data_IF_494662397821
#
_entry.id   IF_494662397821
#
_cell.length_a   1.000
_cell.length_b   1.000
_cell.length_c   1.000
_cell.angle_alpha   90.00
_cell.angle_beta   90.00
_cell.angle_gamma   90.00
#
_symmetry.space_group_name_H-M   'P 1'
#
loop_
_entity.id
_entity.type
_entity.pdbx_description
1 polymer ?
#
# COMPACT_ATOMS: atom_id res chain seq x y z
N UNK A 1 49.22 41.74 7.60
CA UNK A 1 49.09 40.07 7.11
C UNK A 1 47.67 40.07 7.43
N UNK A 2 46.72 39.80 6.52
CA UNK A 2 45.21 39.03 6.72
C UNK A 2 45.34 38.22 6.07
N UNK A 3 44.89 37.31 6.95
CA UNK A 3 44.44 35.15 6.20
C UNK A 3 43.60 35.65 4.94
N UNK A 4 43.98 34.78 4.12
CA UNK A 4 43.10 34.50 2.90
C UNK A 4 41.79 33.48 3.24
N UNK A 5 41.10 33.98 2.47
CA UNK A 5 39.66 32.96 2.63
C UNK A 5 39.86 31.81 1.75
N UNK A 6 39.56 30.59 2.89
CA UNK A 6 39.29 29.07 2.04
C UNK A 6 38.50 28.92 1.05
N UNK A 7 38.60 28.71 -0.08
CA UNK A 7 37.66 28.20 -0.78
C UNK A 7 36.48 26.91 -0.43
N UNK A 8 35.52 27.52 -0.62
CA UNK A 8 34.20 26.54 -0.79
C UNK A 8 34.25 25.92 -1.90
N UNK A 9 34.28 24.77 -1.85
CA UNK A 9 34.56 23.61 -3.24
C UNK A 9 33.04 23.56 -3.82
N UNK A 10 32.58 24.77 -4.61
CA UNK A 10 31.55 24.69 -5.25
C UNK A 10 31.48 23.23 -5.75
N UNK A 11 30.27 22.28 -6.14
CA UNK A 11 30.47 20.98 -6.64
C UNK A 11 29.49 21.59 -8.01
N UNK A 12 30.49 21.43 -8.64
CA UNK A 12 30.36 21.44 -10.30
C UNK A 12 29.06 20.93 -10.58
N UNK A 13 28.08 22.22 -11.35
CA UNK A 13 26.97 21.42 -11.89
C UNK A 13 26.65 20.49 -12.68
N UNK A 14 27.81 19.96 -13.50
CA UNK A 14 27.95 18.93 -14.50
C UNK A 14 27.37 17.33 -14.05
N UNK A 15 27.87 17.48 -12.87
CA UNK A 15 27.75 16.35 -11.82
C UNK A 15 26.64 15.33 -11.69
N UNK A 16 25.53 17.37 -11.93
CA UNK A 16 23.77 17.18 -11.35
C UNK A 16 23.05 17.20 -13.15
N UNK A 17 23.89 17.68 -14.25
CA UNK A 17 23.41 17.50 -15.51
C UNK A 17 23.64 15.98 -16.01
N UNK A 18 24.80 14.95 -16.17
CA UNK A 18 25.13 13.90 -16.73
C UNK A 18 24.52 12.70 -15.51
N UNK A 19 23.97 12.85 -14.56
CA UNK A 19 22.77 12.04 -13.41
C UNK A 19 21.78 12.06 -14.14
N UNK A 20 21.03 13.54 -14.70
CA UNK A 20 19.86 13.53 -15.40
C UNK A 20 19.60 13.03 -16.84
N UNK A 21 20.64 13.16 -17.34
CA UNK A 21 21.10 12.91 -18.68
C UNK A 21 21.14 11.65 -18.71
N UNK A 22 21.64 10.48 -17.90
CA UNK A 22 21.53 9.32 -17.66
C UNK A 22 20.12 8.60 -17.53
N UNK A 23 19.11 9.22 -17.00
CA UNK A 23 18.06 8.68 -16.97
C UNK A 23 16.80 8.97 -18.19
N UNK A 24 17.47 9.63 -19.51
CA UNK A 24 16.69 10.29 -20.90
C UNK A 24 17.97 8.92 -21.69
N UNK A 25 17.92 7.99 -21.74
CA UNK A 25 18.58 7.27 -22.79
C UNK A 25 17.40 6.44 -23.40
N UNK A 26 17.24 5.66 -24.56
CA UNK A 26 16.09 4.77 -25.44
C UNK A 26 15.11 3.73 -24.95
N UNK A 27 15.84 3.18 -23.45
CA UNK A 27 15.48 2.31 -22.53
C UNK A 27 13.67 3.37 -21.99
N UNK A 28 14.15 4.44 -22.21
CA UNK A 28 12.89 5.07 -21.16
C UNK A 28 11.54 4.81 -21.71
N UNK A 29 11.05 4.91 -23.20
CA UNK A 29 10.22 4.25 -23.53
C UNK A 29 9.23 3.48 -23.05
N UNK A 30 9.84 2.01 -22.59
CA UNK A 30 9.95 0.89 -22.41
C UNK A 30 9.23 0.72 -21.05
N UNK A 31 10.19 1.63 -20.58
CA UNK A 31 10.05 1.36 -19.19
C UNK A 31 8.27 2.34 -18.71
N UNK A 32 8.56 3.68 -19.40
CA UNK A 32 7.72 4.34 -19.24
C UNK A 32 5.81 3.86 -19.75
N UNK A 33 6.13 2.97 -20.34
CA UNK A 33 4.97 2.32 -20.76
C UNK A 33 4.27 1.64 -19.64
N UNK A 34 5.56 0.57 -19.35
CA UNK A 34 5.20 -0.30 -17.88
C UNK A 34 4.41 -0.19 -16.61
N UNK A 35 5.43 1.19 -15.88
CA UNK A 35 4.88 1.84 -15.19
C UNK A 35 3.60 2.63 -15.35
N UNK A 36 3.38 3.04 -16.42
CA UNK A 36 1.98 3.90 -16.39
C UNK A 36 0.73 2.94 -16.55
N UNK A 37 1.09 1.88 -17.59
CA UNK A 37 0.05 0.71 -17.45
C UNK A 37 -0.32 -0.25 -16.21
N UNK A 38 1.04 -0.20 -15.18
CA UNK A 38 1.17 -0.73 -13.92
C UNK A 38 -0.23 0.63 -13.09
N UNK A 39 0.58 1.75 -13.10
CA UNK A 39 -0.84 2.74 -12.55
C UNK A 39 -1.86 3.04 -12.86
N UNK A 40 -1.96 2.67 -14.16
CA UNK A 40 -3.67 2.63 -14.49
C UNK A 40 -4.39 1.41 -13.85
N UNK A 41 -3.83 0.16 -14.35
CA UNK A 41 -4.51 -1.36 -13.56
C UNK A 41 -4.91 -0.83 -12.01
N UNK A 42 -3.65 -0.22 -11.43
CA UNK A 42 -3.78 0.06 -9.87
C UNK A 42 -4.93 0.95 -9.32
N UNK A 43 -5.23 2.19 -10.26
CA UNK A 43 -6.35 3.32 -10.41
C UNK A 43 -7.91 2.73 -10.52
N UNK A 44 -7.33 1.83 -11.97
CA UNK A 44 -9.24 1.26 -11.94
C UNK A 44 -9.55 0.23 -10.80
N UNK A 45 -8.62 -0.53 -9.98
CA UNK A 45 -9.31 -1.13 -9.04
C UNK A 45 -9.39 -0.19 -7.59
N UNK A 46 -8.40 0.72 -7.23
CA UNK A 46 -8.88 2.28 -6.63
C UNK A 46 -10.60 2.53 -6.77
N UNK A 47 -10.83 3.20 -8.30
CA UNK A 47 -12.53 3.60 -8.40
C UNK A 47 -12.99 2.62 -8.56
N UNK A 48 -13.55 1.42 -8.89
CA UNK A 48 -13.90 0.22 -8.53
C UNK A 48 -14.41 0.11 -7.16
N UNK A 49 -13.21 -0.06 -5.99
CA UNK A 49 -13.32 -0.58 -4.55
C UNK A 49 -13.90 0.79 -4.16
N UNK A 50 -13.90 1.89 -4.33
CA UNK A 50 -14.30 3.04 -3.85
C UNK A 50 -15.83 3.50 -4.08
N UNK A 51 -16.14 3.32 -5.29
CA UNK A 51 -17.68 2.73 -6.18
C UNK A 51 -18.28 1.69 -4.85
N UNK A 52 -17.89 0.87 -4.94
CA UNK A 52 -18.53 -0.13 -4.03
C UNK A 52 -18.44 0.68 -2.62
N UNK A 53 -17.73 1.04 -2.33
CA UNK A 53 -17.53 1.90 -0.72
C UNK A 53 -18.46 2.98 -0.91
N UNK A 54 -18.96 3.27 -1.56
CA UNK A 54 -19.94 4.21 -2.01
C UNK A 54 -21.47 3.97 -1.81
N UNK A 55 -21.40 2.84 -2.51
CA UNK A 55 -22.52 1.87 -2.40
C UNK A 55 -23.05 1.17 -0.79
N UNK A 56 -21.55 0.88 -0.40
CA UNK A 56 -21.90 0.25 0.86
C UNK A 56 -22.39 1.60 1.91
N UNK A 57 -21.87 2.46 2.04
CA UNK A 57 -22.32 3.83 2.95
C UNK A 57 -23.56 4.38 2.42
N UNK A 58 -24.12 3.91 1.09
CA UNK A 58 -25.47 4.75 0.73
C UNK A 58 -26.64 3.37 1.13
N UNK A 59 -26.18 1.80 1.15
CA UNK A 59 -26.95 0.64 2.06
C UNK A 59 -26.82 0.89 3.49
N UNK A 60 -25.93 1.63 4.22
CA UNK A 60 -26.45 1.99 5.91
C UNK A 60 -27.34 2.97 5.83
N UNK A 61 -27.09 4.51 4.83
CA UNK A 61 -27.90 5.20 5.03
C UNK A 61 -29.40 4.71 4.33
N UNK A 62 -29.50 4.18 3.40
CA UNK A 62 -30.66 3.55 3.02
C UNK A 62 -30.68 1.83 2.73
N UNK A 63 -31.25 1.25 3.54
CA UNK A 63 -31.18 -0.29 4.03
C UNK A 63 -31.65 -0.67 2.88
N UNK A 64 -32.88 -0.02 2.65
CA UNK A 64 -33.86 -0.50 1.22
C UNK A 64 -33.33 -0.83 0.46
N UNK A 65 -32.32 -0.45 -0.40
CA UNK A 65 -31.50 -0.85 -1.38
C UNK A 65 -31.30 -2.38 -1.18
N UNK A 66 -30.56 -2.90 -0.15
CA UNK A 66 -30.40 -4.45 0.18
C UNK A 66 -31.37 -5.23 -0.61
N UNK A 67 -33.33 -4.97 -0.39
CA UNK A 67 -34.13 -5.25 -0.89
C UNK A 67 -34.54 -5.32 -2.41
N UNK A 68 -34.12 -4.10 -2.90
CA UNK A 68 -33.05 -3.38 -4.68
C UNK A 68 -32.65 -4.49 -5.30
N UNK A 69 -31.77 -4.73 -4.61
CA UNK A 69 -30.49 -5.55 -5.23
C UNK A 69 -30.42 -6.98 -4.92
N UNK A 70 -31.55 -7.36 -4.34
CA UNK A 70 -32.18 -9.12 -4.05
C UNK A 70 -30.90 -9.87 -3.54
N UNK A 71 -30.31 -10.57 -4.16
CA UNK A 71 -28.95 -11.78 -3.56
C UNK A 71 -27.72 -10.38 -3.25
N UNK A 72 -27.74 -9.61 -3.50
CA UNK A 72 -26.12 -8.29 -3.55
C UNK A 72 -26.56 -7.84 -2.59
N UNK A 73 -26.55 -8.07 -1.62
CA UNK A 73 -26.40 -7.63 -0.01
C UNK A 73 -25.46 -7.02 0.38
N UNK A 74 -25.64 -5.55 1.31
CA UNK A 74 -24.38 -5.05 1.96
C UNK A 74 -23.04 -6.74 2.37
N UNK A 75 -23.50 -7.11 2.48
CA UNK A 75 -23.02 -8.91 3.11
C UNK A 75 -22.22 -9.21 2.12
N UNK A 76 -22.41 -9.42 0.90
CA UNK A 76 -21.80 -9.74 -0.53
C UNK A 76 -20.92 -8.30 -1.03
N UNK A 77 -21.59 -7.46 -1.14
CA UNK A 77 -20.51 -6.11 -1.39
C UNK A 77 -19.28 -5.97 -0.53
N UNK A 78 -19.25 -6.27 0.76
CA UNK A 78 -18.33 -6.12 1.67
C UNK A 78 -16.47 -6.68 1.44
N UNK A 79 -16.75 -8.12 0.95
CA UNK A 79 -15.84 -8.97 0.56
C UNK A 79 -14.99 -8.02 -0.43
N UNK A 80 -16.24 -7.32 -1.78
CA UNK A 80 -15.61 -6.89 -2.95
C UNK A 80 -14.34 -5.55 -2.83
N UNK A 81 -15.46 -4.91 -1.79
CA UNK A 81 -14.15 -3.58 -1.46
C UNK A 81 -13.36 -3.86 -1.05
N UNK A 82 -13.47 -4.42 0.24
CA UNK A 82 -12.18 -4.83 1.13
C UNK A 82 -11.04 -5.36 0.34
N UNK A 83 -11.50 -6.80 -0.66
CA UNK A 83 -10.19 -7.34 -1.19
C UNK A 83 -9.77 -6.43 -2.51
N UNK A 84 -10.68 -5.96 -3.51
CA UNK A 84 -10.20 -4.44 -4.37
C UNK A 84 -9.42 -3.78 -4.18
N UNK A 85 -9.56 -3.44 -2.30
CA UNK A 85 -8.71 -2.35 -2.04
C UNK A 85 -7.26 -3.06 -1.57
N UNK A 86 -7.28 -3.79 -1.25
CA UNK A 86 -6.14 -4.49 -0.77
C UNK A 86 -5.32 -5.17 -2.18
N UNK A 87 -5.89 -5.93 -2.74
CA UNK A 87 -4.92 -6.76 -3.90
C UNK A 87 -5.33 -6.22 -5.69
N UNK A 88 -5.54 -5.14 -5.40
CA UNK A 88 -6.05 -3.89 -6.58
C UNK A 88 -4.91 -2.90 -6.55
N UNK A 89 -5.83 -1.83 -5.64
CA UNK A 89 -5.01 -0.92 -5.23
C UNK A 89 -3.81 -1.06 -4.40
N UNK A 90 -3.47 -1.69 -3.33
CA UNK A 90 -2.43 -1.70 -2.24
C UNK A 90 -1.39 -2.94 -3.13
N UNK A 91 -1.68 -3.82 -3.72
CA UNK A 91 -0.22 -4.89 -4.23
C UNK A 91 0.02 -3.82 -5.42
N UNK A 92 -0.87 -3.56 -6.40
CA UNK A 92 -0.36 -3.40 -7.95
C UNK A 92 1.10 -2.25 -7.54
N UNK A 93 1.44 -0.91 -7.19
CA UNK A 93 1.70 -0.39 -6.76
C UNK A 93 3.28 -0.76 -6.62
N UNK A 94 3.34 -1.65 -5.53
CA UNK A 94 3.97 -3.32 -5.03
C UNK A 94 4.38 -3.62 -6.33
N UNK A 95 3.80 -4.42 -7.01
CA UNK A 95 4.18 -4.79 -8.04
C UNK A 95 4.94 -3.92 -8.99
N UNK A 96 4.94 -2.99 -9.29
CA UNK A 96 5.63 -2.14 -9.85
C UNK A 96 6.88 -1.63 -9.32
N UNK A 97 6.76 -1.54 -8.44
CA UNK A 97 8.58 -1.75 -7.40
C UNK A 97 8.82 -3.03 -8.23
N UNK A 98 8.60 -4.13 -7.98
CA UNK A 98 8.94 -5.37 -7.97
C UNK A 98 9.47 -5.58 -9.55
N UNK A 99 8.93 -4.88 -10.31
CA UNK A 99 9.11 -5.39 -11.93
C UNK A 99 11.09 -4.16 -11.81
N UNK A 100 10.88 -2.85 -11.04
CA UNK A 100 11.59 -1.86 -11.30
C UNK A 100 12.95 -2.63 -10.37
N UNK A 101 12.93 -3.88 -9.52
CA UNK A 101 13.80 -3.99 -9.17
C UNK A 101 14.24 -5.34 -9.54
N UNK A 102 13.74 -5.77 -10.27
CA UNK A 102 14.15 -7.32 -10.75
C UNK A 102 14.29 -6.95 -12.00
N UNK A 103 14.43 -6.02 -12.90
CA UNK A 103 14.12 -5.75 -13.89
C UNK A 103 13.61 -5.53 -14.91
N UNK A 104 12.32 -6.73 -14.94
CA UNK A 104 11.26 -6.78 -15.63
C UNK A 104 10.28 -5.52 -16.59
N UNK A 105 11.01 -4.54 -16.38
CA UNK A 105 10.61 -3.33 -16.89
C UNK A 105 11.77 -2.93 -18.58
N UNK A 106 12.65 -4.03 -18.00
CA UNK A 106 13.45 -3.47 -19.25
C UNK A 106 13.62 -4.35 -20.37
N UNK A 107 13.39 -3.83 -21.99
CA UNK A 107 13.56 -4.74 -23.33
C UNK A 107 12.26 -5.77 -23.08
N UNK A 108 13.30 -6.88 -23.65
CA UNK A 108 12.16 -8.67 -23.96
C UNK A 108 10.95 -8.77 -22.63
N UNK A 109 11.64 -8.90 -21.14
CA UNK A 109 11.09 -8.50 -20.04
C UNK A 109 10.04 -7.99 -20.04
N UNK A 110 10.00 -7.02 -20.59
CA UNK A 110 8.67 -5.61 -20.70
C UNK A 110 7.66 -6.09 -21.21
N UNK A 111 7.98 -7.01 -22.31
CA UNK A 111 6.48 -7.23 -22.65
C UNK A 111 5.62 -8.58 -22.26
N UNK A 112 6.49 -8.90 -21.07
CA UNK A 112 5.21 -9.96 -20.27
C UNK A 112 4.78 -9.27 -19.08
N UNK A 113 5.26 -7.90 -18.62
CA UNK A 113 4.56 -7.29 -17.66
C UNK A 113 3.18 -7.10 -18.08
N UNK A 114 2.33 -6.43 -19.29
CA UNK A 114 1.23 -6.76 -19.54
C UNK A 114 0.30 -7.40 -19.46
N UNK A 115 0.82 -8.67 -20.20
CA UNK A 115 0.39 -10.15 -19.64
C UNK A 115 -0.02 -10.70 -18.17
N UNK A 116 0.77 -10.01 -17.61
CA UNK A 116 0.65 -10.22 -16.12
C UNK A 116 -0.05 -9.45 -15.49
N UNK A 117 -0.22 -8.21 -15.79
CA UNK A 117 -1.37 -7.46 -14.82
C UNK A 117 -2.44 -8.00 -15.49
N UNK A 118 -3.05 -7.94 -16.83
CA UNK A 118 -4.16 -8.75 -17.20
C UNK A 118 -4.64 -9.82 -16.22
N UNK A 119 -3.97 -10.75 -16.22
CA UNK A 119 -3.89 -12.27 -15.51
C UNK A 119 -4.28 -12.00 -14.40
N UNK A 120 -3.94 -10.85 -13.16
CA UNK A 120 -3.66 -10.47 -12.45
C UNK A 120 -5.51 -9.62 -12.24
N UNK A 121 -5.44 -8.69 -12.70
CA UNK A 121 -7.24 -7.82 -12.88
C UNK A 121 -8.40 -8.92 -13.53
N UNK A 122 -7.68 -9.55 -13.83
CA UNK A 122 -9.14 -10.87 -14.60
C UNK A 122 -9.34 -11.94 -13.19
N UNK A 123 -8.09 -12.39 -12.74
CA UNK A 123 -8.33 -12.80 -11.16
C UNK A 123 -9.17 -12.16 -10.17
N UNK A 124 -8.87 -10.80 -10.18
CA UNK A 124 -9.77 -9.96 -9.28
C UNK A 124 -11.62 -10.13 -9.69
N UNK A 125 -11.76 -9.35 -11.25
CA UNK A 125 -13.14 -9.53 -11.89
C UNK A 125 -13.29 -10.93 -11.37
N UNK A 126 -12.85 -12.30 -11.58
CA UNK A 126 -13.33 -13.46 -11.18
C UNK A 126 -13.73 -13.46 -9.86
N UNK A 127 -13.05 -12.72 -8.75
CA UNK A 127 -13.31 -12.64 -7.16
C UNK A 127 -14.64 -12.22 -6.86
N UNK A 128 -14.61 -10.70 -8.26
CA UNK A 128 -15.85 -9.90 -7.37
C UNK A 128 -16.95 -10.89 -8.00
N UNK A 129 -17.08 -11.17 -8.52
CA UNK A 129 -18.34 -12.33 -9.59
C UNK A 129 -18.57 -13.59 -8.32
N UNK A 130 -17.37 -14.27 -8.02
CA UNK A 130 -17.26 -15.35 -6.45
C UNK A 130 -17.92 -14.71 -5.22
N UNK A 131 -17.34 -13.16 -4.98
CA UNK A 131 -18.18 -12.79 -3.69
C UNK A 131 -19.37 -12.39 -3.46
N UNK A 132 -19.70 -11.94 -4.74
CA UNK A 132 -20.89 -11.29 -4.79
C UNK A 132 -22.19 -12.92 -4.94
N UNK A 133 -21.51 -14.28 -5.76
CA UNK A 133 -22.49 -15.21 -5.41
C UNK A 133 -22.51 -15.73 -4.18
N UNK A 134 -21.79 -14.76 -3.12
CA UNK A 134 -21.74 -15.34 -1.88
C UNK A 134 -20.61 -16.32 -1.26
N UNK A 135 -19.50 -16.41 -2.14
CA UNK A 135 -18.85 -17.83 -1.60
C UNK A 135 -17.22 -16.49 -0.79
N UNK A 136 -17.45 -15.90 0.08
CA UNK A 136 -16.93 -15.35 1.44
C UNK A 136 -16.71 -16.08 2.55
N UNK A 137 -15.76 -16.74 2.63
CA UNK A 137 -14.92 -17.03 4.26
C UNK A 137 -15.07 -15.93 5.50
N UNK A 138 -15.34 -14.92 5.34
CA UNK A 138 -15.65 -14.12 6.43
C UNK A 138 -14.45 -14.15 6.92
N UNK A 139 -13.28 -14.15 7.04
CA UNK A 139 -11.92 -14.21 6.88
C UNK A 139 -11.54 -12.60 6.46
N UNK A 140 -11.01 -11.46 7.00
CA UNK A 140 -11.04 -10.40 6.16
C UNK A 140 -9.99 -10.16 5.80
N UNK A 141 -9.64 -9.58 4.35
CA UNK A 141 -8.99 -9.39 3.37
C UNK A 141 -8.58 -11.07 2.57
N UNK A 142 -9.06 -12.05 3.51
CA UNK A 142 -8.62 -13.69 2.58
C UNK A 142 -9.75 -14.53 2.23
N UNK A 143 -10.59 -13.62 1.67
CA UNK A 143 -11.66 -13.82 0.70
C UNK A 143 -12.14 -15.12 -0.45
N UNK A 144 -10.84 -15.37 -0.57
CA UNK A 144 -9.97 -16.66 -1.85
C UNK A 144 -10.54 -17.56 -1.30
N UNK A 145 -12.07 -18.01 -1.79
CA UNK A 145 -12.40 -19.32 -1.58
C UNK A 145 -13.53 -19.61 -3.46
N UNK A 146 -14.02 -20.84 -3.07
CA UNK A 146 -14.72 -20.88 -4.13
C UNK A 146 -13.66 -21.02 -5.62
N UNK A 147 -14.13 -20.24 -6.80
CA UNK A 147 -13.68 -20.42 -7.78
C UNK A 147 -12.34 -19.57 -8.25
N UNK A 148 -11.92 -18.08 -7.26
CA UNK A 148 -11.10 -17.47 -7.21
C UNK A 148 -9.62 -17.93 -6.11
N UNK A 149 -10.23 -19.31 -5.53
CA UNK A 149 -8.74 -19.47 -4.95
C UNK A 149 -7.59 -20.47 -5.58
N UNK A 150 -7.67 -21.26 -6.73
CA UNK A 150 -7.37 -21.28 -7.66
C UNK A 150 -6.58 -19.85 -8.50
N UNK A 151 -7.47 -19.20 -8.84
CA UNK A 151 -6.63 -18.34 -9.66
C UNK A 151 -5.97 -17.17 -9.67
N UNK A 152 -6.14 -17.16 -8.08
CA UNK A 152 -5.41 -15.38 -7.69
C UNK A 152 -4.31 -16.00 -7.38
N UNK A 153 -3.76 -17.38 -6.60
CA UNK A 153 -2.42 -17.73 -6.37
C UNK A 153 -1.66 -18.32 -8.41
N UNK A 154 -2.55 -18.56 -9.07
CA UNK A 154 -1.57 -18.53 -10.09
C UNK A 154 -1.44 -17.11 -11.03
N UNK A 155 -2.43 -16.13 -10.47
CA UNK A 155 -1.96 -14.67 -10.98
C UNK A 155 -0.40 -14.33 -10.54
N UNK A 156 -0.65 -14.39 -8.63
CA UNK A 156 0.40 -14.25 -7.71
C UNK A 156 2.03 -15.35 -8.44
N UNK A 157 1.71 -16.92 -8.89
CA UNK A 157 2.79 -17.53 -9.71
C UNK A 157 3.48 -17.00 -11.06
N UNK A 158 2.47 -16.49 -11.75
CA UNK A 158 2.78 -15.54 -12.96
C UNK A 158 3.59 -14.24 -12.69
N UNK A 159 3.42 -13.86 -11.81
CA UNK A 159 4.56 -12.64 -11.43
C UNK A 159 5.72 -13.02 -10.65
N UNK A 160 5.94 -13.75 -10.05
CA UNK A 160 6.95 -14.86 -9.72
C UNK A 160 7.79 -15.68 -11.09
N UNK A 161 6.89 -16.02 -12.04
CA UNK A 161 7.47 -16.01 -13.30
C UNK A 161 8.45 -15.62 -13.91
N UNK A 162 7.35 -13.83 -14.32
CA UNK A 162 8.21 -12.65 -14.76
C UNK A 162 9.54 -12.57 -14.34
N UNK A 163 9.41 -12.25 -12.54
CA UNK A 163 10.49 -11.71 -11.88
C UNK A 163 11.48 -12.80 -11.67
N UNK A 164 11.41 -13.70 -12.08
CA UNK A 164 12.57 -14.63 -11.74
C UNK A 164 13.23 -14.78 -13.46
N UNK A 165 12.60 -15.01 -14.29
CA UNK A 165 12.89 -15.16 -15.44
C UNK A 165 13.99 -13.47 -15.49
N UNK A 166 13.02 -12.53 -15.60
CA UNK A 166 14.08 -11.29 -15.33
C UNK A 166 15.12 -11.26 -14.87
N UNK A 167 15.46 -11.33 -13.38
CA UNK A 167 16.43 -11.93 -12.81
C UNK A 167 17.33 -13.21 -13.30
N UNK A 168 16.98 -13.77 -14.06
CA UNK A 168 18.19 -14.72 -14.64
C UNK A 168 18.26 -14.36 -15.73
N UNK A 169 18.17 -13.53 -16.70
CA UNK A 169 18.08 -12.82 -18.04
C UNK A 169 18.90 -11.19 -18.08
N UNK A 170 18.85 -10.91 -16.65
CA UNK A 170 19.86 -10.18 -16.16
C UNK A 170 20.81 -10.38 -15.58
N UNK A 171 21.36 -11.52 -15.07
CA UNK A 171 22.57 -11.61 -14.13
C UNK A 171 23.56 -11.84 -14.81
N UNK A 172 23.83 -11.70 -15.90
CA UNK A 172 25.05 -11.71 -16.51
C UNK A 172 24.94 -10.01 -17.11
N UNK A 173 24.18 -9.43 -17.29
CA UNK A 173 24.50 -7.73 -17.82
C UNK A 173 24.58 -7.17 -16.81
N UNK A 174 24.21 -7.19 -15.46
CA UNK A 174 24.61 -6.58 -14.64
C UNK A 174 25.56 -6.87 -13.43
N UNK A 175 27.05 -6.00 -14.14
CA UNK A 175 28.12 -5.90 -13.61
C UNK A 175 28.33 -5.07 -12.31
N UNK A 176 27.80 -4.14 -12.32
CA UNK A 176 26.26 -3.07 -11.31
C UNK A 176 26.14 -3.32 -10.05
N UNK A 177 25.79 -4.91 -9.97
CA UNK A 177 25.05 -5.23 -8.87
C UNK A 177 26.31 -5.99 -7.36
N UNK A 178 26.07 -5.27 -6.55
CA UNK A 178 27.24 -5.90 -5.57
C UNK A 178 26.77 -7.19 -5.03
N UNK A 179 27.14 -8.21 -4.62
CA UNK A 179 26.68 -9.73 -4.17
C UNK A 179 25.59 -9.66 -3.43
N UNK A 180 25.75 -8.84 -2.37
CA UNK A 180 24.50 -8.69 -1.17
C UNK A 180 23.60 -8.52 -1.48
N UNK A 181 23.49 -7.35 -3.05
CA UNK A 181 22.30 -7.35 -3.10
C UNK A 181 21.12 -8.25 -4.35
N UNK A 182 22.58 -8.92 -4.65
CA UNK A 182 22.16 -10.22 -5.90
C UNK A 182 21.15 -11.37 -4.36
N UNK A 183 22.16 -11.56 -3.48
CA UNK A 183 21.73 -12.00 -2.21
C UNK A 183 19.83 -12.15 -1.95
N UNK A 184 20.10 -10.72 -1.78
CA UNK A 184 18.62 -10.51 -1.64
C UNK A 184 17.29 -10.19 -2.04
N UNK A 185 18.08 -10.27 -3.32
CA UNK A 185 16.61 -10.49 -4.95
C UNK A 185 16.89 -11.88 -4.56
N UNK A 186 17.68 -13.08 -4.34
CA UNK A 186 17.21 -14.03 -4.60
C UNK A 186 16.22 -14.49 -2.85
N UNK A 187 16.59 -14.40 -2.05
CA UNK A 187 16.20 -14.80 -0.98
C UNK A 187 14.34 -13.88 -1.49
N UNK A 188 14.38 -12.63 -1.76
CA UNK A 188 13.06 -12.33 -1.94
C UNK A 188 12.29 -13.07 -2.90
N UNK A 189 12.84 -13.91 -4.07
CA UNK A 189 12.25 -14.94 -5.00
C UNK A 189 11.51 -15.79 -4.43
N UNK A 190 11.87 -16.39 -3.46
CA UNK A 190 12.06 -17.77 -2.64
C UNK A 190 10.92 -17.55 -1.96
N UNK A 191 10.62 -15.69 -1.02
CA UNK A 191 9.97 -15.99 -0.23
C UNK A 191 8.30 -15.13 -0.85
N UNK A 192 8.60 -14.75 -2.47
CA UNK A 192 7.49 -14.67 -3.31
C UNK A 192 7.12 -16.03 -3.40
N UNK A 193 7.73 -16.87 -3.84
CA UNK A 193 7.22 -18.18 -3.79
C UNK A 193 6.04 -19.02 -3.33
N UNK A 194 6.75 -18.49 -1.63
CA UNK A 194 5.87 -19.00 -0.94
C UNK A 194 4.73 -18.47 -0.75
N UNK A 195 4.54 -16.87 -1.57
CA UNK A 195 2.70 -16.44 -1.17
C UNK A 195 1.87 -16.68 -1.90
N UNK A 196 1.97 -17.86 -3.09
CA UNK A 196 1.07 -18.02 -3.32
C UNK A 196 0.39 -19.23 -2.99
N UNK A 197 1.04 -20.20 -2.10
CA UNK A 197 0.95 -21.44 -1.55
C UNK A 197 0.03 -21.24 -0.13
N UNK A 198 1.01 -20.22 0.68
CA UNK A 198 0.60 -19.43 1.82
C UNK A 198 -1.15 -19.17 1.65
N UNK A 199 -1.38 -18.22 0.62
CA UNK A 199 -2.48 -17.64 0.36
C UNK A 199 -3.73 -18.44 -0.25
N UNK A 200 -3.57 -19.67 -1.03
CA UNK A 200 -4.21 -20.95 -0.97
C UNK A 200 -4.71 -21.76 0.58
N UNK A 201 -3.39 -21.90 0.84
CA UNK A 201 -4.03 -22.73 2.32
C UNK A 201 -4.56 -21.44 3.30
N UNK A 202 -4.50 -20.32 3.15
CA UNK A 202 -5.15 -19.52 4.46
C UNK A 202 -6.54 -19.02 3.93
N UNK A 203 -6.75 -18.95 2.71
CA UNK A 203 -8.10 -18.66 2.70
C UNK A 203 -8.74 -20.04 2.96
N UNK A 204 -8.29 -21.42 2.95
CA UNK A 204 -9.40 -22.66 3.44
C UNK A 204 -10.53 -22.13 4.81
N UNK A 205 -11.65 -22.49 4.20
CA UNK A 205 -12.46 -22.44 6.02
C UNK A 205 -11.93 -23.49 6.85
N UNK A 206 -10.89 -24.07 6.67
CA UNK A 206 -11.07 -25.39 7.58
C UNK A 206 -9.03 -25.09 8.63
N UNK A 207 -8.95 -23.64 8.05
CA UNK A 207 -7.70 -23.07 8.58
C UNK A 207 -8.03 -21.99 9.21
N UNK A 208 -8.73 -21.73 10.79
CA UNK A 208 -8.32 -20.52 11.40
C UNK A 208 -7.64 -20.42 12.52
N UNK A 209 -7.13 -19.30 12.64
CA UNK A 209 -6.23 -19.24 13.19
C UNK A 209 -7.02 -19.08 14.92
N UNK A 210 -6.63 -19.41 15.89
CA UNK A 210 -6.85 -19.32 17.16
C UNK A 210 -7.52 -18.14 17.67
N UNK A 211 -8.80 -17.76 18.47
CA UNK A 211 -9.47 -16.59 18.77
C UNK A 211 -9.20 -16.54 19.90
N UNK A 212 -8.45 -14.92 20.29
CA UNK A 212 -7.90 -14.24 21.24
C UNK A 212 -9.04 -14.11 21.92
N UNK A 213 -9.39 -14.76 23.09
CA UNK A 213 -10.28 -14.73 24.57
C UNK A 213 -10.84 -12.74 24.26
N UNK A 214 -9.67 -12.36 24.17
CA UNK A 214 -10.04 -10.83 25.47
C UNK A 214 -10.71 -9.63 24.00
N UNK A 215 -10.04 -10.69 22.84
CA UNK A 215 -10.01 -9.59 21.61
C UNK A 215 -10.94 -9.57 20.82
N UNK A 216 -11.33 -10.82 20.47
CA UNK A 216 -12.27 -11.64 19.69
C UNK A 216 -11.58 -11.65 18.31
N UNK A 217 -10.19 -11.50 18.04
CA UNK A 217 -9.28 -11.26 17.33
C UNK A 217 -8.61 -12.86 17.14
N UNK A 218 -7.95 -12.81 16.04
CA UNK A 218 -7.23 -13.98 15.84
C UNK A 218 -5.77 -13.57 16.60
N UNK A 219 -5.33 -15.33 17.44
CA UNK A 219 -4.23 -15.36 18.19
C UNK A 219 -3.04 -16.02 17.18
N UNK A 220 -1.85 -15.04 16.68
CA UNK A 220 -1.11 -15.88 15.85
C UNK A 220 0.22 -14.93 16.03
N UNK A 221 0.03 -14.21 15.59
CA UNK A 221 1.22 -13.39 15.79
C UNK A 221 1.16 -11.98 16.88
N UNK A 222 2.18 -11.65 17.30
CA UNK A 222 2.16 -10.77 18.32
C UNK A 222 2.01 -9.42 17.35
N UNK A 223 1.46 -8.52 18.08
CA UNK A 223 0.88 -6.70 17.30
C UNK A 223 2.78 -6.18 17.11
N UNK A 224 3.49 -6.60 17.77
CA UNK A 224 4.89 -6.49 17.41
C UNK A 224 5.29 -6.87 16.21
N UNK A 225 4.94 -8.05 15.80
CA UNK A 225 5.16 -8.81 15.06
C UNK A 225 5.06 -8.24 13.66
N UNK A 226 3.65 -7.94 13.40
CA UNK A 226 3.36 -7.59 12.10
C UNK A 226 3.27 -6.08 11.95
N UNK A 227 3.72 -5.53 12.61
CA UNK A 227 4.62 -3.88 12.49
C UNK A 227 5.57 -4.12 12.16
N UNK A 228 6.61 -4.99 12.69
CA UNK A 228 8.06 -4.57 12.08
C UNK A 228 8.14 -5.52 10.79
N UNK A 229 6.96 -6.15 10.30
CA UNK A 229 6.83 -6.58 8.84
C UNK A 229 6.95 -5.12 8.07
N UNK A 230 6.14 -4.42 8.53
CA UNK A 230 5.38 -3.07 7.87
C UNK A 230 7.14 -2.10 7.72
N UNK A 231 7.47 -2.33 9.09
CA UNK A 231 8.89 -1.29 9.11
C UNK A 231 10.07 -1.54 8.69
N UNK A 232 10.26 -3.74 8.15
CA UNK A 232 11.41 -3.94 7.47
C UNK A 232 10.81 -3.79 5.85
N UNK A 233 9.65 -3.36 5.50
CA UNK A 233 8.98 -2.71 3.84
C UNK A 233 9.81 -1.41 3.87
N UNK A 234 9.55 -0.74 4.74
CA UNK A 234 9.67 0.93 4.95
C UNK A 234 11.28 1.15 4.84
N UNK A 235 11.77 -0.02 5.41
CA UNK A 235 13.41 0.10 5.49
C UNK A 235 13.83 0.12 4.38
N UNK A 236 13.40 -0.85 3.58
CA UNK A 236 13.99 -1.72 2.14
C UNK A 236 13.54 -1.28 0.73
N UNK A 237 12.30 -0.34 0.88
CA UNK A 237 11.86 0.37 -0.37
C UNK A 237 12.67 1.41 -0.38
N UNK A 238 13.64 2.26 -0.13
CA UNK A 238 14.33 3.30 -0.74
C UNK A 238 15.39 2.85 -1.32
N UNK A 239 15.83 1.83 -1.09
CA UNK A 239 17.42 1.31 -1.73
C UNK A 239 16.49 0.14 -3.39
N UNK A 240 15.65 0.13 -3.41
CA UNK A 240 15.20 -0.50 -4.99
C UNK A 240 14.81 0.98 -5.70
N UNK A 241 14.60 2.28 -4.94
CA UNK A 241 13.61 3.12 -5.80
C UNK A 241 14.67 4.17 -5.95
N UNK A 242 15.39 4.15 -5.33
CA UNK A 242 16.52 5.87 -5.25
C UNK A 242 17.65 5.43 -4.76
N UNK A 243 18.73 6.17 -5.26
CA UNK A 243 20.42 6.38 -4.37
C UNK A 243 20.49 7.01 -2.83
N UNK A 244 21.12 6.88 -1.67
CA UNK A 244 21.71 7.51 -0.69
C UNK A 244 22.40 8.89 -0.79
N UNK A 245 21.85 9.84 -0.22
CA UNK A 245 22.73 10.69 -0.03
C UNK A 245 24.19 10.61 0.65
N UNK A 246 25.76 11.30 -0.21
CA UNK A 246 26.48 11.43 0.79
C UNK A 246 26.74 12.49 1.67
N UNK A 247 27.73 12.08 2.92
CA UNK A 247 28.20 11.05 3.55
C UNK A 247 27.31 9.92 4.27
N UNK A 248 27.51 9.28 4.93
CA UNK A 248 26.74 8.36 5.68
C UNK A 248 26.12 8.51 6.62
N UNK A 249 25.05 8.89 7.04
CA UNK A 249 23.62 9.20 7.76
C UNK A 249 23.76 8.26 8.94
N UNK A 250 24.05 8.98 10.15
CA UNK A 250 23.97 8.39 11.56
C UNK A 250 22.27 7.07 11.68
N UNK A 251 21.71 7.81 10.41
CA UNK A 251 20.42 7.88 11.19
C UNK A 251 19.82 6.62 10.40
N UNK A 252 20.95 6.29 9.33
CA UNK A 252 20.08 4.91 8.83
C UNK A 252 20.59 3.88 9.47
N UNK A 253 22.05 3.98 10.19
CA UNK A 253 22.65 3.08 11.39
C UNK A 253 21.56 2.76 11.93
N UNK A 254 21.00 3.99 12.32
CA UNK A 254 20.29 4.14 14.00
C UNK A 254 18.74 3.37 13.74
N UNK A 255 18.50 3.85 12.69
CA UNK A 255 17.30 2.74 12.03
C UNK A 255 17.04 1.26 12.07
N UNK A 256 18.55 0.88 11.34
CA UNK A 256 18.74 -0.80 11.57
C UNK A 256 19.20 -1.72 12.94
N UNK A 257 19.84 -0.52 13.82
CA UNK A 257 20.10 -0.87 15.12
C UNK A 257 18.76 -0.89 15.69
N UNK A 258 17.66 0.00 15.90
CA UNK A 258 16.43 0.53 15.88
C UNK A 258 15.46 -1.06 15.60
N UNK A 259 15.35 -1.61 14.70
CA UNK A 259 14.77 -2.47 14.22
C UNK A 259 15.99 -3.86 14.54
N UNK A 260 16.70 -3.97 14.44
CA UNK A 260 17.32 -5.66 14.83
C UNK A 260 17.03 -5.92 16.43
N UNK A 261 17.19 -4.84 17.57
CA UNK A 261 16.69 -4.24 18.80
C UNK A 261 15.26 -5.16 19.28
N UNK A 262 14.28 -4.49 17.90
CA UNK A 262 12.99 -5.25 18.39
C UNK A 262 12.76 -6.29 17.73
N UNK A 263 13.43 -6.83 16.56
CA UNK A 263 13.37 -7.61 16.25
C UNK A 263 13.77 -9.02 17.12
N UNK A 264 14.51 -9.01 17.84
CA UNK A 264 14.92 -9.52 19.14
C UNK A 264 14.04 -9.30 20.27
N UNK A 265 13.75 -8.40 20.77
CA UNK A 265 12.51 -7.97 21.81
C UNK A 265 11.53 -9.12 20.97
N UNK A 266 11.09 -8.79 19.53
CA UNK A 266 9.79 -9.77 19.14
C UNK A 266 10.26 -11.24 19.40
N UNK A 267 11.27 -11.88 19.13
CA UNK A 267 11.91 -12.88 19.49
C UNK A 267 11.88 -13.67 20.74
N UNK A 268 12.33 -12.62 22.24
CA UNK A 268 12.21 -12.67 23.07
C UNK A 268 10.86 -12.79 23.63
N UNK A 269 9.84 -12.36 23.01
CA UNK A 269 8.17 -12.09 23.32
C UNK A 269 7.40 -13.46 22.70
N UNK A 270 8.26 -14.38 21.36
CA UNK A 270 7.63 -15.85 21.06
C UNK A 270 6.00 -15.29 20.81
N UNK A 271 5.71 -16.79 20.83
CA UNK A 271 3.98 -16.86 20.15
C UNK A 271 3.75 -16.61 21.70
N UNK A 272 3.53 -16.06 22.81
CA UNK A 272 2.61 -15.28 23.65
C UNK A 272 1.30 -15.27 23.71
N UNK A 273 0.35 -15.50 24.54
CA UNK A 273 -0.33 -14.39 24.45
C UNK A 273 -0.63 -13.45 24.27
N UNK A 274 -1.49 -12.34 23.14
CA UNK A 274 -1.26 -11.48 22.53
C UNK A 274 -2.23 -10.13 22.90
N UNK A 275 -2.90 -10.88 24.60
CA UNK A 275 -3.93 -9.75 24.93
C UNK A 275 -3.41 -9.20 25.41
N UNK A 276 -4.25 -7.40 25.35
CA UNK A 276 -3.54 -6.32 25.60
C UNK A 276 -3.65 -6.07 27.07
N UNK A 277 -4.46 -6.89 27.97
CA UNK A 277 -4.51 -6.92 29.43
C UNK A 277 -2.88 -7.40 30.08
N UNK A 278 -2.13 -7.76 28.86
CA UNK A 278 -0.66 -8.09 29.34
C UNK A 278 0.03 -7.02 29.66
N UNK A 279 0.55 -6.55 30.40
CA UNK A 279 1.52 -5.36 30.25
C UNK A 279 2.79 -5.28 29.19
N UNK A 280 3.68 -6.86 29.54
CA UNK A 280 4.27 -6.60 27.82
C UNK A 280 3.73 -6.65 26.63
N UNK A 281 2.76 -6.53 26.29
CA UNK A 281 2.19 -6.35 24.97
C UNK A 281 2.26 -4.96 24.74
N UNK A 282 1.60 -4.08 25.54
CA UNK A 282 1.34 -2.57 25.34
C UNK A 282 2.78 -1.68 25.70
N UNK A 283 3.71 -2.66 26.27
CA UNK A 283 4.80 -1.71 26.87
C UNK A 283 6.00 -2.21 25.23
N UNK A 284 5.54 -3.17 25.00
CA UNK A 284 6.70 -3.41 23.45
C UNK A 284 5.74 -2.91 22.46
N UNK A 285 4.43 -2.68 22.30
CA UNK A 285 4.21 -1.67 21.12
C UNK A 285 4.59 -0.22 21.35
N UNK A 286 4.84 -0.22 22.79
CA UNK A 286 5.45 1.23 23.21
C UNK A 286 6.36 1.67 22.48
N UNK A 287 7.48 0.53 22.19
CA UNK A 287 8.48 0.25 21.42
C UNK A 287 8.56 1.09 20.38
N UNK A 288 8.02 1.09 19.45
CA UNK A 288 7.51 1.47 18.50
C UNK A 288 7.19 2.98 18.28
N UNK A 289 7.37 3.70 19.08
CA UNK A 289 6.88 5.36 19.06
C UNK A 289 8.08 5.95 18.78
N UNK A 290 9.42 5.17 18.66
CA UNK A 290 10.48 5.15 18.11
C UNK A 290 10.74 6.15 16.79
N UNK A 291 9.66 4.58 16.02
CA UNK A 291 9.75 5.06 14.50
C UNK A 291 8.93 6.45 14.43
N UNK A 292 8.74 7.07 14.93
CA UNK A 292 7.74 8.22 14.65
C UNK A 292 8.67 9.80 14.37
N UNK A 293 10.01 9.88 14.67
CA UNK A 293 10.95 10.65 14.50
C UNK A 293 12.23 10.10 13.48
N UNK A 294 12.19 8.88 13.96
CA UNK A 294 13.06 7.42 13.01
C UNK A 294 13.00 7.63 11.52
N UNK A 295 11.94 7.22 11.30
CA UNK A 295 11.42 7.27 9.96
C UNK A 295 11.60 8.38 8.69
N UNK A 296 10.89 9.86 9.14
CA UNK A 296 11.10 10.54 8.46
C UNK A 296 12.94 10.75 8.39
N UNK A 297 13.75 11.00 9.50
CA UNK A 297 15.13 11.13 9.34
C UNK A 297 15.48 9.57 8.25
N UNK A 298 14.84 8.78 8.30
CA UNK A 298 15.67 7.75 7.22
C UNK A 298 15.49 8.34 6.29
N UNK A 299 14.42 8.35 5.76
CA UNK A 299 13.66 8.74 4.28
C UNK A 299 14.69 9.94 3.79
N UNK A 300 14.72 10.71 4.62
CA UNK A 300 15.96 12.16 4.91
C UNK A 300 17.34 11.76 3.88
N UNK A 301 17.76 10.57 4.23
CA UNK A 301 18.99 10.62 4.19
C UNK A 301 18.89 9.89 2.09
N UNK A 302 18.16 9.86 1.51
CA UNK A 302 17.56 9.51 0.01
C UNK A 302 17.31 10.83 -0.68
N UNK A 303 17.77 10.75 -1.83
CA UNK A 303 17.38 11.22 -3.39
C UNK A 303 16.35 11.15 -3.43
N UNK A 304 15.54 11.42 -3.85
CA UNK A 304 13.75 12.13 -4.39
C UNK A 304 14.04 12.54 -5.60
N UNK A 305 12.98 12.01 -6.03
CA UNK A 305 12.49 12.70 -7.21
C UNK A 305 11.73 14.30 -6.39
N UNK A 306 11.79 15.20 -7.44
CA UNK A 306 11.25 16.83 -6.76
C UNK A 306 9.37 16.34 -6.61
N UNK A 307 8.85 15.80 -7.50
CA UNK A 307 7.68 15.54 -7.70
C UNK A 307 6.88 14.48 -6.37
N UNK A 308 7.73 13.59 -5.90
CA UNK A 308 7.37 12.97 -4.68
C UNK A 308 7.02 13.32 -3.10
N UNK A 309 7.43 15.20 -2.92
CA UNK A 309 7.40 15.82 -1.89
C UNK A 309 6.31 16.29 -1.02
N UNK A 310 5.16 16.46 -1.73
CA UNK A 310 3.69 16.26 -1.18
C UNK A 310 3.58 14.74 -0.70
N UNK A 311 3.70 14.07 -1.45
CA UNK A 311 3.25 12.58 -1.12
C UNK A 311 3.82 11.66 0.16
N UNK A 312 5.12 12.25 0.46
CA UNK A 312 6.47 12.09 0.94
C UNK A 312 6.09 12.62 2.44
N UNK A 313 5.57 13.60 2.28
CA UNK A 313 5.03 14.23 3.42
C UNK A 313 3.70 13.97 3.98
N UNK A 314 3.17 13.26 2.74
CA UNK A 314 1.45 12.98 3.62
C UNK A 314 1.68 11.91 4.09
N UNK A 315 2.37 10.96 3.74
CA UNK A 315 2.64 9.32 4.38
C UNK A 315 3.79 9.38 5.69
N UNK A 316 4.28 10.48 5.93
CA UNK A 316 5.37 10.39 7.29
C UNK A 316 4.01 11.48 7.97
N UNK A 317 3.33 12.45 7.31
CA UNK A 317 2.45 12.81 8.25
C UNK A 317 1.46 11.71 8.80
N UNK A 318 0.68 10.83 8.01
CA UNK A 318 -0.09 9.82 8.25
C UNK A 318 0.46 8.72 9.51
N UNK A 319 1.52 8.68 9.48
CA UNK A 319 2.70 7.63 10.03
C UNK A 319 2.68 8.06 11.16
N UNK A 320 3.12 9.27 11.27
CA UNK A 320 3.09 10.02 12.88
C UNK A 320 1.87 9.83 13.70
N UNK A 321 0.79 9.73 12.74
CA UNK A 321 -0.68 9.84 13.48
C UNK A 321 -1.07 8.23 13.78
N UNK A 322 -0.69 7.33 12.62
CA UNK A 322 -0.90 6.01 13.12
C UNK A 322 -0.39 5.16 14.30
N UNK A 323 1.32 5.69 13.94
CA UNK A 323 1.72 4.53 15.27
C UNK A 323 1.08 4.86 16.56
N UNK A 324 0.88 5.92 16.59
CA UNK A 324 0.64 6.18 18.64
C UNK A 324 -0.82 6.30 18.38
N UNK A 325 -1.61 6.56 17.60
CA UNK A 325 -3.22 5.40 17.70
C UNK A 325 -3.01 4.39 17.30
N UNK A 326 -2.50 3.38 16.97
CA UNK A 326 -2.51 2.43 17.31
C UNK A 326 -1.92 1.39 18.35
N UNK A 327 -1.02 2.31 19.25
CA UNK A 327 -0.33 1.83 20.19
C UNK A 327 -1.31 2.31 21.77
N UNK A 328 -2.17 3.53 21.14
CA UNK A 328 -2.92 3.87 21.93
C UNK A 328 -4.55 3.04 22.27
N UNK A 329 -4.54 2.17 20.95
CA UNK A 329 -5.49 1.78 21.09
C UNK A 329 -5.48 -0.08 21.87
N UNK A 330 -4.34 -0.22 22.24
CA UNK A 330 -3.86 -1.75 22.70
C UNK A 330 -3.67 -1.19 24.31
N UNK A 331 -4.18 0.01 24.73
CA UNK A 331 -4.19 0.64 26.50
C UNK A 331 -5.22 -0.60 26.82
N UNK A 332 -4.89 -0.80 28.06
CA UNK A 332 -6.25 -1.07 28.95
C UNK A 332 -7.57 -0.24 29.03
N UNK A 333 -8.30 -1.01 28.81
CA UNK A 333 -9.98 -0.34 28.39
C UNK A 333 -10.24 0.63 27.19
N UNK A 334 -9.18 1.15 26.95
CA UNK A 334 -9.21 1.51 25.44
C UNK A 334 -9.96 0.47 24.54
N UNK A 335 -8.63 -0.42 24.19
CA UNK A 335 -9.40 -1.62 23.22
C UNK A 335 -10.90 -2.52 23.56
N UNK A 336 -11.09 -2.53 24.73
CA UNK A 336 -12.41 -2.72 24.87
C UNK A 336 -13.86 -1.80 24.83
N UNK A 337 -13.24 -0.56 25.07
CA UNK A 337 -14.30 0.17 24.81
C UNK A 337 -14.77 0.05 22.79
N UNK A 338 -12.63 0.14 22.02
CA UNK A 338 -13.15 0.11 20.65
C UNK A 338 -13.56 -1.13 20.00
N UNK A 339 -13.91 -1.87 20.75
CA UNK A 339 -13.32 -3.65 19.48
C UNK A 339 -15.10 -4.11 19.49
N UNK A 340 -15.32 -4.19 18.36
CA UNK A 340 -16.19 -4.32 17.32
C UNK A 340 -17.25 -3.04 16.70
N UNK A 341 -16.57 -1.97 16.91
CA UNK A 341 -17.00 -1.13 16.60
C UNK A 341 -16.15 0.06 15.67
N UNK A 342 -17.15 0.98 15.23
CA UNK A 342 -17.28 2.05 14.37
C UNK A 342 -15.51 2.44 14.02
N UNK A 343 -14.73 2.64 15.85
CA UNK A 343 -13.32 3.04 16.05
C UNK A 343 -12.34 1.98 15.30
N UNK A 344 -12.23 0.91 15.32
CA UNK A 344 -11.58 -0.18 14.49
C UNK A 344 -11.67 0.16 13.08
N UNK A 345 -12.47 0.81 12.80
CA UNK A 345 -12.34 0.67 11.31
C UNK A 345 -11.69 1.87 10.69
N UNK A 346 -12.25 3.15 11.81
CA UNK A 346 -11.39 4.12 11.73
C UNK A 346 -9.77 3.81 11.39
N UNK A 347 -9.35 3.13 12.57
CA UNK A 347 -7.87 3.33 12.42
C UNK A 347 -7.42 2.31 11.58
N UNK A 348 -8.44 1.48 10.87
CA UNK A 348 -8.20 0.61 9.44
C UNK A 348 -8.18 1.59 8.51
N UNK A 349 -9.12 2.50 8.26
CA UNK A 349 -8.92 3.72 7.03
C UNK A 349 -7.21 4.66 7.62
N UNK A 350 -7.26 4.76 8.63
CA UNK A 350 -6.29 5.90 8.71
C UNK A 350 -5.03 5.20 8.18
N UNK A 351 -4.89 4.13 8.41
CA UNK A 351 -3.65 2.71 8.12
C UNK A 351 -4.03 2.69 6.38
N UNK A 352 -4.54 2.18 5.77
CA UNK A 352 -4.70 2.19 4.14
C UNK A 352 -4.97 3.26 3.56
N UNK A 353 -6.23 4.10 3.55
CA UNK A 353 -6.56 5.32 2.31
C UNK A 353 -5.38 6.23 3.43
N UNK A 354 -5.03 6.75 4.59
CA UNK A 354 -3.92 7.62 4.87
C UNK A 354 -2.37 7.27 4.50
N UNK A 355 -2.33 6.36 5.14
CA UNK A 355 -0.93 6.16 4.93
C UNK A 355 -0.43 5.24 4.28
N UNK A 356 -0.81 3.64 3.95
CA UNK A 356 -0.59 3.07 2.48
C UNK A 356 -1.12 3.85 1.57
N UNK A 357 -1.71 4.47 1.50
CA UNK A 357 -2.52 5.05 -0.16
C UNK A 357 -1.38 6.18 -0.35
N UNK A 358 -0.97 6.92 0.69
CA UNK A 358 -0.25 8.09 0.61
C UNK A 358 1.50 7.49 0.26
N UNK A 359 1.57 6.30 0.71
CA UNK A 359 2.92 5.54 0.40
C UNK A 359 3.43 5.18 -0.77
N UNK A 360 1.89 4.45 -1.54
CA UNK A 360 2.25 3.29 -2.42
C UNK A 360 2.06 4.76 -3.75
N UNK A 361 1.48 5.88 -3.67
CA UNK A 361 1.38 7.15 -4.20
C UNK A 361 2.81 7.86 -4.53
N UNK A 362 3.43 7.87 -3.18
CA UNK A 362 5.06 7.99 -2.90
C UNK A 362 5.35 7.47 -4.19
N UNK A 363 5.57 5.81 -3.50
CA UNK A 363 6.22 5.04 -4.79
C UNK A 363 6.23 4.91 -6.31
N UNK A 364 4.51 5.41 -6.60
CA UNK A 364 4.67 5.38 -8.10
C UNK A 364 4.86 6.44 -8.56
N UNK A 365 4.73 7.96 -7.99
CA UNK A 365 5.26 9.29 -8.48
C UNK A 365 6.77 9.09 -8.24
N UNK A 366 7.72 8.43 -7.53
CA UNK A 366 8.79 8.14 -7.76
C UNK A 366 9.54 7.27 -9.14
N UNK A 367 8.69 6.12 -9.03
CA UNK A 367 8.91 4.98 -10.36
C UNK A 367 8.13 5.75 -11.79
N UNK A 368 7.38 6.64 -11.65
CA UNK A 368 6.52 7.18 -13.04
C UNK A 368 7.18 9.04 -13.15
N UNK A 369 8.62 9.25 -12.42
CA UNK A 369 9.38 10.23 -12.55
C UNK A 369 8.66 11.49 -12.95
N UNK A 370 8.85 12.16 -13.87
CA UNK A 370 8.11 13.60 -14.48
C UNK A 370 6.46 13.29 -14.61
N UNK A 371 6.54 11.91 -15.38
CA UNK A 371 5.29 11.47 -15.22
C UNK A 371 3.63 11.38 -13.77
N UNK A 372 4.95 11.15 -12.62
CA UNK A 372 4.13 11.73 -11.64
C UNK A 372 3.28 12.85 -11.42
N UNK A 373 2.77 13.21 -12.38
CA UNK A 373 2.73 14.71 -12.89
C UNK A 373 0.36 14.10 -12.66
N UNK A 374 0.15 12.80 -12.77
CA UNK A 374 -1.26 12.33 -12.81
C UNK A 374 -1.48 12.26 -11.43
N UNK A 375 -0.66 12.24 -10.31
CA UNK A 375 -0.89 12.34 -8.67
C UNK A 375 -0.72 13.32 -8.28
N UNK A 376 -0.11 14.68 -8.48
CA UNK A 376 -0.20 15.89 -7.96
C UNK A 376 -0.93 16.62 -8.45
N UNK A 377 -2.19 16.33 -9.30
CA UNK A 377 -3.51 17.43 -9.19
C UNK A 377 -3.63 18.26 -7.74
N UNK A 378 -3.25 19.39 -7.26
CA UNK A 378 -3.55 19.88 -6.18
C UNK A 378 -4.88 20.07 -6.05
N UNK A 379 -6.02 20.07 -6.46
CA UNK A 379 -7.50 19.37 -5.92
C UNK A 379 -7.61 17.82 -5.37
N UNK A 380 -7.30 16.58 -6.43
CA UNK A 380 -7.05 15.46 -5.79
C UNK A 380 -6.45 15.61 -4.63
N UNK A 381 -5.18 16.13 -4.49
CA UNK A 381 -4.59 15.67 -3.46
C UNK A 381 -5.04 16.21 -2.19
N UNK A 382 -5.66 17.66 -2.16
CA UNK A 382 -5.88 18.27 -1.15
C UNK A 382 -7.71 17.14 -0.82
N UNK A 383 -8.43 17.21 -1.46
CA UNK A 383 -10.02 16.27 -1.27
C UNK A 383 -9.34 15.21 -0.76
N UNK A 384 -8.21 14.30 -0.97
CA UNK A 384 -8.15 12.74 -0.64
C UNK A 384 -7.88 13.05 1.14
N UNK A 385 -6.73 13.64 0.78
CA UNK A 385 -6.21 13.83 2.16
C UNK A 385 -7.10 14.61 3.96
N UNK A 386 -8.21 15.86 3.26
CA UNK A 386 -8.94 16.05 4.29
C UNK A 386 -10.51 15.20 4.00
N UNK A 387 -10.96 14.63 3.55
CA UNK A 387 -11.77 13.92 3.25
C UNK A 387 -11.66 12.47 3.95
N UNK A 388 -10.10 12.10 3.89
CA UNK A 388 -9.64 10.82 4.20
C UNK A 388 -10.00 11.51 6.06
N UNK A 389 -8.91 12.16 6.57
CA UNK A 389 -8.83 12.33 7.61
C UNK A 389 -9.97 13.20 8.28
N UNK A 390 -10.90 13.99 7.77
CA UNK A 390 -12.44 13.91 8.66
C UNK A 390 -13.49 12.89 8.70
N UNK A 391 -13.14 11.40 7.27
CA UNK A 391 -13.90 10.22 7.66
C UNK A 391 -13.09 9.49 8.71
N UNK A 392 -11.66 9.73 9.19
CA UNK A 392 -11.37 8.94 10.20
C UNK A 392 -11.73 9.59 11.64
N UNK A 393 -11.89 10.89 11.70
CA UNK A 393 -12.28 11.77 13.31
C UNK A 393 -13.80 10.68 13.15
N UNK A 394 -14.58 11.31 11.73
CA UNK A 394 -16.02 10.72 12.20
C UNK A 394 -16.06 9.24 12.40
N UNK A 395 -15.38 8.33 12.27
CA UNK A 395 -15.54 6.93 12.74
C UNK A 395 -14.91 6.86 13.94
N UNK A 396 -13.86 7.55 14.65
CA UNK A 396 -13.57 7.48 16.00
C UNK A 396 -14.48 8.05 16.67
N UNK A 397 -15.10 8.92 16.60
CA UNK A 397 -16.39 9.89 17.07
C UNK A 397 -17.48 8.47 17.03
N UNK A 398 -17.75 7.75 16.09
CA UNK A 398 -18.85 6.81 16.05
C UNK A 398 -18.54 5.76 16.88
N UNK A 399 -17.13 5.03 16.60
CA UNK A 399 -16.83 4.42 17.83
C UNK A 399 -16.68 4.54 19.04
N UNK A 400 -16.38 5.31 19.29
CA UNK A 400 -16.25 5.81 20.46
C UNK A 400 -17.93 5.83 20.99
N UNK A 401 -19.27 6.51 20.28
CA UNK A 401 -20.54 6.38 21.00
C UNK A 401 -20.88 4.87 20.78
N UNK A 402 -20.73 4.19 20.08
CA UNK A 402 -20.89 2.82 20.03
C UNK A 402 -20.53 1.57 21.63
N UNK A 403 -19.01 2.47 21.51
CA UNK A 403 -18.52 1.71 22.70
C UNK A 403 -19.34 2.30 24.26
N UNK A 404 -20.06 3.16 24.15
CA UNK A 404 -20.76 3.87 25.02
C UNK A 404 -21.94 3.18 25.12
N UNK A 405 -22.80 3.25 24.14
CA UNK A 405 -24.29 2.51 24.03
C UNK A 405 -24.52 1.92 22.97
N UNK A 406 -23.86 0.55 22.80
CA UNK A 406 -23.95 -0.50 21.68
C UNK A 406 -25.37 -0.03 21.06
N UNK A 407 -26.54 0.41 21.21
CA UNK A 407 -27.77 0.46 20.54
C UNK A 407 -27.47 1.86 19.69
N UNK A 408 -26.75 2.18 19.73
CA UNK A 408 -26.66 3.69 18.89
C UNK A 408 -26.39 3.25 17.20
N UNK A 409 -25.99 2.51 17.23
CA UNK A 409 -25.55 2.11 15.56
C UNK A 409 -27.10 1.43 14.97
N UNK A 410 -27.78 0.86 15.46
CA UNK A 410 -28.85 -0.11 15.77
C UNK A 410 -30.16 0.83 15.56
N UNK A 411 -30.07 1.93 16.40
CA UNK A 411 -31.64 2.22 16.68
C UNK A 411 -31.40 3.45 16.35
N UNK A 412 -32.37 4.12 14.64
CA UNK A 412 -32.19 5.21 13.61
C UNK A 412 -32.58 6.69 15.04
N UNK A 413 -31.58 7.21 14.51
CA UNK A 413 -31.65 8.74 15.41
C UNK A 413 -31.11 9.73 14.20
N UNK A 414 -31.00 11.25 14.62
CA UNK A 414 -30.92 11.96 13.90
C UNK A 414 -28.81 11.97 13.60
N UNK A 415 -28.37 12.27 15.07
CA UNK A 415 -27.00 11.90 15.20
C UNK A 415 -26.33 10.73 13.99
N UNK A 416 -26.92 9.42 14.43
CA UNK A 416 -26.45 8.17 13.65
C UNK A 416 -26.63 8.67 12.24
N UNK A 417 -27.54 9.02 11.66
CA UNK A 417 -28.30 9.48 10.55
C UNK A 417 -26.95 10.47 9.63
N UNK A 418 -27.01 11.51 10.33
CA UNK A 418 -26.17 12.74 10.05
C UNK A 418 -24.75 11.97 10.21
N UNK A 419 -23.92 11.14 10.52
CA UNK A 419 -22.88 10.06 10.85
C UNK A 419 -22.94 9.70 8.85
N UNK A 420 -24.00 8.78 9.22
CA UNK A 420 -24.12 8.09 7.39
C UNK A 420 -23.97 8.73 6.53
N UNK A 421 -24.68 10.21 6.24
CA UNK A 421 -24.66 11.10 5.42
C UNK A 421 -23.45 12.00 5.62
N UNK A 422 -22.68 12.17 6.19
CA UNK A 422 -20.96 13.00 6.18
C UNK A 422 -19.98 11.41 5.39
N UNK A 423 -20.35 9.97 6.29
CA UNK A 423 -19.41 9.19 5.34
C UNK A 423 -19.81 9.11 4.28
N UNK A 424 -21.34 8.75 3.33
CA UNK A 424 -21.70 8.93 1.91
C UNK A 424 -20.72 10.04 1.09
N UNK A 425 -20.90 10.90 1.91
CA UNK A 425 -20.41 12.56 1.37
C UNK A 425 -18.68 12.85 1.27
N UNK A 426 -18.48 12.05 2.50
CA UNK A 426 -16.71 11.73 2.24
C UNK A 426 -16.34 10.56 1.24
N UNK A 427 -17.08 9.67 1.36
CA UNK A 427 -16.22 8.50 0.30
C UNK A 427 -17.12 9.18 -1.13
N UNK A 428 -17.52 9.79 -1.40
CA UNK A 428 -17.78 10.37 -2.83
C UNK A 428 -16.92 11.26 -3.25
N UNK A 429 -15.93 12.33 -2.03
CA UNK A 429 -15.01 12.96 -2.41
C UNK A 429 -14.09 12.02 -2.68
N UNK A 430 -13.63 10.97 -1.99
CA UNK A 430 -12.24 10.41 -1.76
C UNK A 430 -12.27 9.58 -3.14
N UNK A 431 -13.76 9.07 -3.86
CA UNK A 431 -14.19 8.43 -5.06
C UNK A 431 -13.72 9.45 -6.21
N UNK A 432 -14.27 10.61 -6.29
CA UNK A 432 -13.75 12.04 -6.95
C UNK A 432 -12.05 12.06 -6.93
N UNK A 433 -11.61 12.18 -6.09
CA UNK A 433 -10.38 12.54 -6.26
C UNK A 433 -9.71 10.78 -6.77
N UNK A 434 -10.18 9.72 -6.73
CA UNK A 434 -9.34 8.75 -7.46
C UNK A 434 -10.38 8.67 -9.15
N UNK A 435 -11.20 8.96 -9.13
CA UNK A 435 -11.39 9.15 -10.63
C UNK A 435 -10.21 10.22 -11.44
N UNK A 436 -10.17 11.13 -11.20
CA UNK A 436 -9.39 12.63 -11.13
C UNK A 436 -7.81 11.71 -11.43
N UNK A 437 -7.11 11.08 -10.67
CA UNK A 437 -5.92 10.78 -11.34
C UNK A 437 -6.33 9.71 -12.08
N UNK A 438 -7.36 8.38 -12.08
CA UNK A 438 -7.36 7.48 -13.41
C UNK A 438 -7.27 8.33 -14.67
N UNK A 439 -8.42 9.49 -15.00
CA UNK A 439 -8.75 9.99 -16.26
C UNK A 439 -7.20 10.54 -16.83
N UNK A 440 -6.08 11.20 -15.85
CA UNK A 440 -4.97 11.31 -16.25
C UNK A 440 -4.12 10.61 -16.61
N UNK A 441 -4.23 9.22 -15.43
CA UNK A 441 -3.30 7.95 -16.13
C UNK A 441 -4.02 7.52 -17.62
N UNK A 442 -4.98 7.71 -17.70
CA UNK A 442 -5.52 7.07 -19.25
C UNK A 442 -4.99 8.23 -19.83
N UNK A 443 -5.12 9.40 -19.81
CA UNK A 443 -4.28 10.56 -20.84
C UNK A 443 -3.10 9.79 -21.11
N UNK A 444 -1.96 9.73 -19.92
CA UNK A 444 -0.93 9.68 -20.13
C UNK A 444 -0.71 8.37 -20.90
N UNK A 445 -1.60 7.35 -21.03
CA UNK A 445 -1.49 6.52 -21.74
C UNK A 445 -1.96 6.64 -23.08
N UNK A 446 -2.83 7.16 -23.51
CA UNK A 446 -2.81 7.67 -24.90
C UNK A 446 -1.44 8.54 -25.38
N UNK A 447 -1.20 9.82 -24.93
CA UNK A 447 -0.29 10.21 -24.89
C UNK A 447 1.28 9.37 -25.39
N UNK A 448 1.39 7.97 -24.50
CA UNK A 448 2.30 7.18 -24.56
C UNK A 448 2.04 6.54 -25.84
N UNK A 449 0.97 5.67 -26.09
CA UNK A 449 0.39 5.54 -27.76
C UNK A 449 0.57 6.33 -28.94
N UNK A 450 0.20 7.67 -28.78
CA UNK A 450 0.32 8.38 -30.01
C UNK A 450 1.97 8.78 -30.37
N UNK A 451 2.85 8.60 -29.17
CA UNK A 451 4.67 9.33 -29.36
C UNK A 451 4.79 8.07 -30.21
N UNK A 452 4.45 7.10 -30.12
CA UNK A 452 5.35 5.82 -30.45
C UNK A 452 4.68 5.53 -32.40
N UNK A 453 3.36 5.98 -32.83
CA UNK A 453 2.77 6.03 -33.67
C UNK A 453 3.58 7.13 -34.33
N UNK A 454 4.17 8.35 -34.45
CA UNK A 454 4.77 9.62 -34.52
C UNK A 454 6.70 9.31 -34.67
N UNK A 455 6.84 8.45 -33.99
CA UNK A 455 8.66 7.88 -34.28
C UNK A 455 8.77 7.70 -35.58
N UNK A 456 9.55 8.06 -36.67
CA UNK A 456 9.92 7.78 -37.84
C UNK A 456 10.01 6.29 -37.75
N UNK A 457 10.08 5.17 -38.31
CA UNK A 457 10.59 3.92 -38.40
C UNK A 457 11.54 3.62 -38.52
N UNK A 458 12.88 4.61 -38.47
CA UNK A 458 14.34 4.34 -39.06
C UNK A 458 15.13 3.93 -38.04
N UNK A 459 14.75 3.94 -37.37
CA UNK A 459 15.35 2.81 -36.43
C UNK A 459 14.56 1.27 -35.48
N UNK A 460 13.68 0.62 -36.46
CA UNK A 460 13.02 0.01 -36.65
C UNK A 460 13.49 -1.30 -36.92
N UNK A 461 14.99 -1.22 -38.11
CA UNK A 461 16.13 -2.21 -38.70
C UNK A 461 17.10 -2.30 -38.11
#
# INVERSE_FOLDING_TARGET
>A
MSPSPSSAATLHPLYVQEGIARLSAPNGSINRQVMATTAWHSLLWLVVANSVGVLLATMLLVPQINNLLGPWTYGRWMPVHMNLQLYGWCSLPLVAFLFKVYGSDREQAAAWCRPVLWVWSSALGIGVLSWLDGHSSGKLFLDWIGYPRVLFPMALASLWMLLSYSLVRGWKQTTDTSLPARILKLIGLVLLLLIPFLSYFAASPAIYPPVNPDTGGPTGASQLESTLVVIAVLLLLPFGLTRRKPPHSWQMTAAWVVFAAEFLLCLGLGRANVSHHRPIQWISLGSLLVWIPLTPAYYNAFLWHQNTRRWRVAFLCWWSILVPTGWMLFLPGVLDHFKFTDGLVGHSLLAMAGFVSSLLIFVMVQLLGDDGWIFNGTWSFYVWQASVLAYVLIMFYAGWREGSDPAFSIVPGVLRNTIYLLRLFLGMLILLASLDWFIDAFSLLKEIALSRLTEPQADRL
#
